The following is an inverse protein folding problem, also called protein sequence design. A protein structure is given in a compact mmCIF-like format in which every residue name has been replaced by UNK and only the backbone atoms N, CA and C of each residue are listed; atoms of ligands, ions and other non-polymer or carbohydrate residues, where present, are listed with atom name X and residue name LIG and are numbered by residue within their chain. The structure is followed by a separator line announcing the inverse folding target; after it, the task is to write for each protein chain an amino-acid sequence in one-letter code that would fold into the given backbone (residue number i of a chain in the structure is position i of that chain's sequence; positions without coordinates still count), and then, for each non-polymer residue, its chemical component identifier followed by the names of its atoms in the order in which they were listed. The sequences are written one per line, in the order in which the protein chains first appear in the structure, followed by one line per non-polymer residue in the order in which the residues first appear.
data_IF_379060734536
#
_entry.id   IF_379060734536
#
_cell.length_a   1.000
_cell.length_b   1.000
_cell.length_c   1.000
_cell.angle_alpha   90.00
_cell.angle_beta   90.00
_cell.angle_gamma   90.00
#
_symmetry.space_group_name_H-M   'P 1'
#
loop_
_entity.id
_entity.type
_entity.pdbx_description
1 polymer ?
#
# COMPACT_ATOMS: atom_id res chain seq x y z
N UNK A 1 -46.84 36.75 -12.21
CA UNK A 1 -44.89 36.85 -12.65
C UNK A 1 -44.02 36.28 -11.07
N UNK A 2 -44.57 35.21 -10.84
CA UNK A 2 -43.86 35.60 -9.35
C UNK A 2 -43.21 34.13 -9.23
N UNK A 3 -43.29 33.44 -9.67
CA UNK A 3 -42.62 32.09 -9.89
C UNK A 3 -41.68 32.01 -10.51
N UNK A 4 -40.60 32.54 -10.70
CA UNK A 4 -39.16 32.19 -11.64
C UNK A 4 -38.40 32.85 -10.52
N UNK A 5 -38.44 33.55 -9.36
CA UNK A 5 -37.77 33.86 -8.33
C UNK A 5 -37.93 32.53 -7.52
N UNK A 6 -39.15 31.68 -6.84
CA UNK A 6 -39.26 30.93 -6.38
C UNK A 6 -38.37 29.56 -6.81
N UNK A 7 -38.52 29.61 -7.96
CA UNK A 7 -37.65 28.38 -8.94
C UNK A 7 -36.08 28.67 -8.36
N UNK A 8 -35.50 29.53 -8.58
CA UNK A 8 -34.18 30.05 -8.01
C UNK A 8 -34.12 29.56 -6.75
N UNK A 9 -34.83 30.27 -6.02
CA UNK A 9 -34.57 30.11 -4.11
C UNK A 9 -34.51 28.07 -3.82
N UNK A 10 -35.19 27.34 -4.82
CA UNK A 10 -34.85 26.41 -4.43
C UNK A 10 -33.57 25.51 -4.99
N UNK A 11 -33.00 26.31 -6.44
CA UNK A 11 -31.87 25.66 -6.72
C UNK A 11 -30.96 25.94 -6.12
N UNK A 12 -30.78 27.10 -5.67
CA UNK A 12 -29.72 27.52 -4.67
C UNK A 12 -29.74 26.87 -2.90
N UNK A 13 -31.00 26.65 -2.51
CA UNK A 13 -31.03 25.50 -1.36
C UNK A 13 -30.93 24.41 -1.95
N UNK A 14 -31.30 23.64 -3.21
CA UNK A 14 -30.65 22.29 -2.92
C UNK A 14 -29.19 22.07 -3.28
N UNK A 15 -28.16 23.27 -4.10
CA UNK A 15 -26.98 23.56 -3.99
C UNK A 15 -26.27 23.34 -2.87
N UNK A 16 -27.06 23.74 -1.88
CA UNK A 16 -26.57 23.78 -0.77
C UNK A 16 -26.30 23.30 0.00
N UNK A 17 -27.63 22.19 0.16
CA UNK A 17 -27.60 21.10 0.82
C UNK A 17 -26.62 20.10 -0.10
N UNK A 18 -26.57 19.62 -1.03
CA UNK A 18 -25.84 19.06 -1.59
C UNK A 18 -23.93 19.31 -1.38
N UNK A 19 -23.97 20.72 -1.34
CA UNK A 19 -22.74 21.11 -1.12
C UNK A 19 -22.40 21.01 0.38
N UNK A 20 -23.27 21.24 1.23
CA UNK A 20 -22.70 20.59 2.80
C UNK A 20 -22.94 18.89 3.12
N UNK A 21 -23.77 18.15 1.87
CA UNK A 21 -23.72 17.11 2.68
C UNK A 21 -22.50 16.10 2.15
N UNK A 22 -22.22 17.05 1.11
CA UNK A 22 -20.69 16.79 0.34
C UNK A 22 -19.74 16.73 1.18
N UNK A 23 -19.79 18.51 1.89
CA UNK A 23 -18.75 18.54 2.90
C UNK A 23 -18.42 17.36 4.49
N UNK A 24 -19.84 16.95 4.46
CA UNK A 24 -19.77 16.32 5.63
C UNK A 24 -19.39 15.12 5.39
N UNK A 25 -19.71 14.29 4.32
CA UNK A 25 -19.38 13.20 4.00
C UNK A 25 -17.17 13.33 3.98
N UNK A 26 -16.86 14.10 3.06
CA UNK A 26 -15.38 14.35 3.10
C UNK A 26 -14.73 14.91 4.35
N UNK A 27 -15.89 15.38 5.39
CA UNK A 27 -14.77 15.56 6.52
C UNK A 27 -14.93 14.40 7.58
N UNK A 28 -15.96 13.10 7.08
CA UNK A 28 -15.85 11.59 8.09
C UNK A 28 -14.77 10.85 7.38
N UNK A 29 -14.57 10.44 5.71
CA UNK A 29 -13.59 10.32 5.81
C UNK A 29 -12.45 10.67 5.80
N UNK A 30 -12.01 11.71 5.67
CA UNK A 30 -11.01 12.60 6.16
C UNK A 30 -10.54 12.40 7.66
N UNK A 31 -11.36 12.63 8.36
CA UNK A 31 -11.13 11.94 9.75
C UNK A 31 -10.95 10.46 9.83
N UNK A 32 -11.64 9.42 8.93
CA UNK A 32 -11.39 7.91 8.98
C UNK A 32 -9.74 7.95 8.30
N UNK A 33 -9.92 8.69 7.18
CA UNK A 33 -8.54 8.61 6.61
C UNK A 33 -7.23 9.02 7.74
N UNK A 34 -7.42 10.12 8.23
CA UNK A 34 -6.23 10.76 9.48
C UNK A 34 -6.00 9.94 10.35
N UNK A 35 -6.63 9.04 10.99
CA UNK A 35 -6.15 8.15 11.62
C UNK A 35 -5.39 6.89 11.72
N UNK A 36 -5.47 6.10 10.01
CA UNK A 36 -4.90 5.01 9.55
C UNK A 36 -4.94 5.26 8.09
N UNK A 37 -3.67 6.31 7.72
CA UNK A 37 -4.04 6.48 6.14
C UNK A 37 -4.21 5.21 5.33
N UNK A 38 -2.56 4.60 5.93
CA UNK A 38 -1.95 2.85 5.15
C UNK A 38 -3.84 1.72 5.09
N UNK A 39 -4.19 1.70 6.16
CA UNK A 39 -5.39 1.12 6.19
C UNK A 39 -6.38 1.47 5.63
N UNK A 40 -6.89 2.91 5.42
CA UNK A 40 -7.94 3.35 4.31
C UNK A 40 -7.23 3.34 3.10
N UNK A 41 -5.84 3.39 2.36
CA UNK A 41 -5.37 2.96 1.06
C UNK A 41 -6.28 1.69 0.94
N UNK A 42 -5.76 0.38 1.85
CA UNK A 42 -5.58 -0.68 1.72
C UNK A 42 -7.08 -1.41 1.46
N UNK A 43 -8.14 -0.57 2.48
CA UNK A 43 -9.29 -0.83 2.12
C UNK A 43 -9.94 -0.21 0.77
N UNK A 44 -9.71 0.68 0.79
CA UNK A 44 -10.37 1.47 -0.90
C UNK A 44 -10.14 0.42 -1.89
N UNK A 45 -8.75 -0.43 -1.81
CA UNK A 45 -8.83 -1.39 -2.98
C UNK A 45 -9.77 -2.43 -2.97
N UNK A 46 -10.46 -2.43 -1.73
CA UNK A 46 -11.57 -3.87 -1.53
C UNK A 46 -12.93 -2.99 -1.97
N UNK A 47 -13.27 -2.08 -1.54
CA UNK A 47 -13.85 -1.30 -1.75
C UNK A 47 -14.43 -1.04 -3.39
N UNK A 48 -12.58 -0.70 -4.33
CA UNK A 48 -13.18 -0.56 -5.92
C UNK A 48 -12.79 -1.49 -6.64
N UNK A 49 -13.10 -2.92 -5.76
CA UNK A 49 -12.88 -4.39 -6.39
C UNK A 49 -11.77 -4.35 -7.17
N UNK A 50 -10.58 -3.90 -6.84
CA UNK A 50 -8.81 -4.09 -7.56
C UNK A 50 -8.79 -4.77 -6.54
N UNK A 51 -9.17 -5.41 -5.00
CA UNK A 51 -8.32 -6.93 -4.29
C UNK A 51 -10.05 -7.21 -3.88
N UNK A 52 -10.00 -8.90 -3.63
CA UNK A 52 -10.73 -9.30 -2.74
C UNK A 52 -10.62 -9.12 -1.12
N UNK A 53 -9.57 -9.28 -1.01
CA UNK A 53 -8.81 -9.11 0.34
C UNK A 53 -7.47 -8.42 0.81
N UNK A 54 -7.62 -7.73 2.01
CA UNK A 54 -5.82 -6.81 1.99
C UNK A 54 -5.74 -7.66 2.90
N UNK A 55 -3.99 -7.29 3.13
CA UNK A 55 -3.27 -7.90 5.01
C UNK A 55 -3.40 -6.61 5.91
N UNK A 56 -3.70 -6.28 6.98
CA UNK A 56 -3.81 -5.09 7.91
C UNK A 56 -3.22 -5.35 9.12
N UNK A 57 -2.56 -4.31 9.71
CA UNK A 57 -2.23 -4.63 10.80
C UNK A 57 -3.27 -4.04 12.15
N UNK A 58 -3.23 -5.33 13.42
CA UNK A 58 -3.83 -4.76 14.41
C UNK A 58 -4.35 -3.46 14.60
N UNK A 59 -5.37 -3.63 15.30
CA UNK A 59 -6.01 -1.46 15.53
C UNK A 59 -7.09 -2.17 16.48
N UNK A 60 -7.08 -1.25 17.96
CA UNK A 60 -8.11 -1.54 18.98
C UNK A 60 -9.11 -1.74 17.66
N UNK A 61 -10.23 -2.90 18.97
CA UNK A 61 -11.44 -3.23 18.34
C UNK A 61 -12.62 -2.24 18.66
N UNK A 62 -11.72 -0.94 19.15
CA UNK A 62 -13.20 0.24 19.12
C UNK A 62 -11.98 1.17 18.77
N UNK A 63 -12.41 2.13 17.56
CA UNK A 63 -11.69 2.91 17.02
C UNK A 63 -12.37 3.69 15.37
N UNK A 64 -12.11 4.40 14.82
CA UNK A 64 -12.19 5.01 13.67
C UNK A 64 -12.09 3.94 12.24
N UNK A 65 -11.10 2.92 12.55
CA UNK A 65 -11.37 1.70 11.31
C UNK A 65 -12.27 0.44 11.57
N UNK A 66 -12.53 0.83 12.88
CA UNK A 66 -13.45 -0.65 13.28
C UNK A 66 -15.09 0.24 12.62
N UNK A 67 -15.15 1.17 13.01
CA UNK A 67 -16.27 1.98 12.68
C UNK A 67 -16.85 1.99 10.91
N UNK A 68 -15.16 2.54 10.66
CA UNK A 68 -15.36 2.45 8.86
C UNK A 68 -15.54 0.95 8.45
N UNK A 69 -14.81 -0.08 8.72
CA UNK A 69 -15.48 -1.46 8.51
C UNK A 69 -16.76 -2.02 8.59
N UNK A 70 -17.53 -1.70 9.46
CA UNK A 70 -18.96 -1.83 9.66
C UNK A 70 -19.53 -1.12 9.02
N UNK A 71 -19.50 0.14 8.75
CA UNK A 71 -20.13 1.09 7.73
C UNK A 71 -20.07 0.22 6.11
N UNK A 72 -19.09 0.23 5.72
CA UNK A 72 -18.47 -0.51 4.41
C UNK A 72 -18.87 -2.10 3.99
N UNK A 73 -19.55 -2.99 5.27
CA UNK A 73 -19.59 -4.14 5.04
C UNK A 73 -18.26 -5.17 5.03
N UNK A 74 -17.21 -4.23 5.05
CA UNK A 74 -15.85 -5.08 5.46
C UNK A 74 -15.91 -5.70 7.27
N UNK A 75 -15.06 -7.21 6.73
CA UNK A 75 -14.83 -8.11 7.83
C UNK A 75 -13.63 -8.14 7.94
N UNK A 76 -12.78 -8.73 9.66
CA UNK A 76 -11.50 -8.76 9.78
C UNK A 76 -11.65 -10.29 9.97
N UNK A 77 -10.70 -11.34 9.24
CA UNK A 77 -10.67 -12.51 9.82
C UNK A 77 -9.27 -12.53 10.21
N UNK A 78 -9.14 -13.16 11.33
CA UNK A 78 -7.61 -14.12 11.55
C UNK A 78 -7.36 -15.32 10.52
N UNK A 79 -6.22 -15.04 10.11
CA UNK A 79 -5.84 -16.18 9.41
C UNK A 79 -4.12 -16.64 9.95
N UNK A 80 -4.32 -17.67 10.49
CA UNK A 80 -3.04 -18.45 10.86
C UNK A 80 -2.75 -19.61 10.21
N UNK A 81 -2.03 -19.18 9.49
CA UNK A 81 -0.80 -19.72 8.49
C UNK A 81 0.20 -20.61 9.73
N UNK A 82 0.61 -22.08 8.88
CA UNK A 82 1.73 -22.91 8.94
C UNK A 82 2.70 -23.36 8.11
N UNK A 83 2.46 -22.43 6.36
CA UNK A 83 3.23 -22.87 5.50
C UNK A 83 3.46 -21.44 5.10
N UNK A 84 5.15 -21.01 5.28
CA UNK A 84 5.65 -20.09 5.04
C UNK A 84 6.06 -19.58 3.35
N UNK A 85 5.46 -18.53 3.17
CA UNK A 85 5.18 -18.09 1.65
C UNK A 85 6.12 -17.16 1.64
N UNK A 86 7.10 -16.06 2.50
CA UNK A 86 7.59 -14.97 2.44
C UNK A 86 9.23 -15.79 2.12
N UNK A 87 9.79 -17.14 3.18
CA UNK A 87 11.35 -17.34 3.12
C UNK A 87 11.60 -18.13 1.48
N UNK A 88 12.54 -18.56 0.97
CA UNK A 88 12.90 -19.13 -0.04
C UNK A 88 12.59 -20.74 0.52
N UNK A 89 12.88 -21.15 1.55
CA UNK A 89 13.04 -22.33 1.97
C UNK A 89 11.47 -23.03 2.65
N UNK A 90 11.27 -24.47 2.24
CA UNK A 90 10.45 -24.71 2.67
C UNK A 90 10.48 -24.94 4.16
N UNK A 91 9.62 -24.15 4.60
CA UNK A 91 9.51 -24.37 6.37
C UNK A 91 8.16 -24.32 6.27
N UNK A 92 8.07 -24.84 7.42
CA UNK A 92 6.94 -24.28 8.39
C UNK A 92 7.30 -23.49 9.42
N UNK A 93 6.38 -22.46 9.64
CA UNK A 93 6.42 -21.16 10.68
C UNK A 93 4.95 -20.63 10.82
N UNK A 94 4.46 -20.84 12.14
CA UNK A 94 3.54 -20.32 12.45
C UNK A 94 3.69 -18.58 11.91
N UNK A 95 2.60 -18.01 11.58
CA UNK A 95 2.26 -16.60 11.52
C UNK A 95 0.54 -16.75 11.72
N UNK A 96 0.46 -15.17 12.31
CA UNK A 96 -1.07 -14.52 12.34
C UNK A 96 -1.32 -13.33 11.57
N UNK A 97 -2.24 -13.47 10.19
CA UNK A 97 -2.06 -12.47 9.55
C UNK A 97 -3.47 -11.86 9.60
N UNK A 98 -3.87 -10.89 10.22
CA UNK A 98 -5.41 -9.99 9.88
C UNK A 98 -5.52 -9.93 8.49
N UNK A 99 -6.56 -10.00 8.35
CA UNK A 99 -6.48 -9.83 6.60
C UNK A 99 -8.56 -9.26 7.03
N UNK A 100 -8.37 -8.05 5.59
CA UNK A 100 -10.00 -7.53 5.67
C UNK A 100 -10.61 -8.17 3.84
N UNK A 101 -11.45 -8.34 4.17
CA UNK A 101 -12.34 -8.59 3.23
C UNK A 101 -13.91 -8.29 3.16
N UNK A 102 -14.63 -8.29 2.17
CA UNK A 102 -16.27 -8.32 2.33
C UNK A 102 -16.69 -9.30 2.62
N UNK A 103 -15.93 -10.77 1.96
CA UNK A 103 -16.53 -12.14 1.85
C UNK A 103 -15.56 -13.10 3.01
N UNK A 104 -15.45 -13.86 3.33
CA UNK A 104 -15.05 -14.55 4.16
C UNK A 104 -14.27 -15.83 3.41
N UNK A 105 -15.63 -16.27 2.39
CA UNK A 105 -15.04 -17.35 1.44
C UNK A 105 -14.02 -17.08 0.99
N UNK A 106 -13.02 -15.82 1.04
CA UNK A 106 -11.81 -16.11 0.00
C UNK A 106 -11.06 -16.45 1.32
N UNK A 107 -10.94 -15.70 2.79
CA UNK A 107 -9.93 -16.70 3.83
C UNK A 107 -10.63 -17.80 3.86
N UNK A 108 -11.78 -18.35 3.73
CA UNK A 108 -11.46 -20.25 3.75
C UNK A 108 -11.09 -20.64 2.56
N UNK A 109 -11.06 -20.11 1.50
CA UNK A 109 -10.29 -20.90 0.30
C UNK A 109 -8.81 -20.83 0.24
N UNK A 110 -7.97 -19.64 1.37
CA UNK A 110 -6.66 -19.77 1.16
C UNK A 110 -6.39 -20.80 2.35
N UNK A 111 -7.16 -20.81 3.33
CA UNK A 111 -7.13 -21.90 4.77
C UNK A 111 -7.41 -23.65 4.21
N UNK A 112 -8.73 -23.94 3.44
CA UNK A 112 -8.81 -25.16 2.59
C UNK A 112 -7.57 -25.46 2.17
N UNK A 113 -6.71 -24.65 1.09
CA UNK A 113 -5.41 -24.74 0.44
C UNK A 113 -4.47 -25.58 1.18
N UNK A 114 -4.45 -24.53 2.24
CA UNK A 114 -3.19 -25.05 2.98
C UNK A 114 -3.59 -26.01 4.09
N UNK A 115 -4.93 -26.52 4.31
CA UNK A 115 -5.17 -28.02 5.08
C UNK A 115 -5.14 -28.99 4.30
N UNK A 116 -4.80 -28.93 2.72
CA UNK A 116 -4.95 -29.95 2.13
C UNK A 116 -3.33 -29.87 1.77
N UNK A 117 -2.24 -29.23 1.81
CA UNK A 117 -0.70 -29.36 2.09
C UNK A 117 -1.03 -29.90 3.54
N UNK A 118 -0.86 -29.52 4.69
CA UNK A 118 -0.41 -29.78 5.78
C UNK A 118 -1.43 -31.67 6.23
N UNK A 119 -2.28 -31.67 5.36
CA UNK A 119 -2.64 -32.90 5.57
C UNK A 119 -2.28 -33.76 4.35
N UNK A 120 -1.36 -33.31 3.88
CA UNK A 120 -0.22 -34.39 2.30
C UNK A 120 -1.26 -34.86 1.85
N UNK A 121 -2.26 -34.32 1.61
CA UNK A 121 -3.01 -34.63 -0.03
C UNK A 121 -2.68 -33.55 -1.46
N UNK A 122 -1.68 -32.93 -0.95
CA UNK A 122 -1.12 -31.76 -2.46
C UNK A 122 0.41 -31.59 -1.33
N UNK A 123 1.36 -32.05 -2.80
CA UNK A 123 2.90 -31.93 -2.65
C UNK A 123 2.86 -30.80 -2.23
N UNK A 124 4.36 -30.24 -1.57
CA UNK A 124 4.57 -29.08 -0.42
C UNK A 124 4.59 -27.71 -1.34
N UNK A 125 5.54 -28.19 -2.11
CA UNK A 125 6.05 -27.05 -3.06
C UNK A 125 5.25 -26.65 -4.39
N UNK A 126 4.24 -27.33 -4.89
CA UNK A 126 3.19 -27.68 -5.71
C UNK A 126 1.90 -26.62 -5.74
N UNK A 127 1.68 -27.04 -3.81
CA UNK A 127 0.70 -26.77 -2.76
C UNK A 127 0.94 -24.94 -2.44
N UNK A 128 2.47 -25.25 -2.32
CA UNK A 128 3.15 -23.76 -1.74
C UNK A 128 2.71 -22.67 -2.89
N UNK A 129 3.27 -22.82 -4.13
CA UNK A 129 3.20 -22.32 -5.10
C UNK A 129 1.38 -22.56 -5.83
N UNK A 130 0.58 -22.74 -5.51
CA UNK A 130 -0.98 -22.91 -5.62
C UNK A 130 -1.45 -21.66 -4.60
N UNK A 131 -0.87 -21.97 -3.39
CA UNK A 131 -1.43 -20.93 -1.95
C UNK A 131 -0.46 -19.75 -2.60
N UNK A 132 0.45 -19.21 -3.15
CA UNK A 132 1.01 -17.94 -3.93
C UNK A 132 0.36 -17.62 -4.68
N UNK A 133 -0.01 -18.71 -5.58
CA UNK A 133 -0.38 -17.89 -6.69
C UNK A 133 -2.38 -17.14 -6.68
N UNK A 134 -3.08 -18.01 -5.43
CA UNK A 134 -4.09 -18.24 -4.85
C UNK A 134 -4.23 -16.43 -3.83
N UNK A 135 -3.38 -16.97 -3.39
CA UNK A 135 -3.16 -15.29 -2.86
C UNK A 135 -2.76 -14.17 -3.49
N UNK A 136 -2.18 -14.03 -4.35
CA UNK A 136 -1.55 -13.05 -5.44
C UNK A 136 -2.93 -12.33 -6.09
N UNK A 137 -4.05 -13.76 -6.36
CA UNK A 137 -5.15 -13.22 -7.34
C UNK A 137 -6.34 -12.78 -6.16
N UNK A 138 -6.40 -12.98 -4.94
CA UNK A 138 -7.35 -12.56 -4.59
C UNK A 138 -6.41 -10.83 -3.66
N UNK A 139 -5.08 -11.18 -3.39
CA UNK A 139 -5.08 -8.99 -3.35
C UNK A 139 -4.73 -8.47 -4.52
N UNK A 140 -5.34 -9.08 -5.85
CA UNK A 140 -5.27 -8.15 -6.73
C UNK A 140 -4.45 -7.47 -7.26
N UNK A 141 -2.74 -8.62 -7.33
CA UNK A 141 -1.74 -8.50 -7.87
C UNK A 141 -1.69 -9.44 -9.45
N UNK A 142 -0.72 -8.44 -10.49
CA UNK A 142 -0.76 -9.22 -11.63
C UNK A 142 -0.38 -10.72 -11.79
N UNK A 143 -1.08 -11.30 -12.34
CA UNK A 143 -0.02 -13.13 -12.53
C UNK A 143 1.03 -13.16 -13.24
N UNK A 144 1.71 -11.84 -13.81
CA UNK A 144 3.24 -12.18 -13.99
C UNK A 144 3.36 -12.28 -12.57
N UNK A 145 3.68 -11.36 -12.01
CA UNK A 145 4.18 -10.88 -10.92
C UNK A 145 4.03 -12.36 -9.96
N UNK A 146 2.55 -12.44 -9.95
CA UNK A 146 2.09 -14.00 -8.99
C UNK A 146 3.24 -15.30 -9.09
N UNK A 147 3.22 -15.13 -10.45
CA UNK A 147 4.29 -16.66 -10.95
C UNK A 147 5.44 -16.09 -10.61
N UNK A 148 6.02 -14.92 -10.98
CA UNK A 148 7.71 -14.75 -10.31
C UNK A 148 7.84 -14.78 -9.03
N UNK A 149 7.05 -14.41 -8.63
CA UNK A 149 7.11 -14.45 -6.80
C UNK A 149 6.95 -16.17 -6.42
N UNK A 150 5.95 -17.05 -6.70
CA UNK A 150 6.05 -17.81 -6.65
C UNK A 150 7.50 -19.13 -7.15
N UNK A 151 7.81 -18.73 -8.63
CA UNK A 151 9.25 -19.11 -8.74
C UNK A 151 10.14 -18.83 -7.71
N UNK A 152 10.61 -17.35 -7.53
CA UNK A 152 11.30 -16.98 -6.61
C UNK A 152 11.37 -17.47 -5.24
N UNK A 153 11.17 -18.83 -5.04
CA UNK A 153 10.99 -19.62 -4.04
C UNK A 153 12.53 -20.65 -3.67
N UNK A 154 11.84 -20.92 -5.25
CA UNK A 154 13.32 -22.06 -5.18
C UNK A 154 14.64 -21.33 -6.39
N UNK A 155 14.65 -19.98 -6.46
CA UNK A 155 15.73 -19.29 -6.97
C UNK A 155 16.30 -18.18 -6.18
N UNK A 156 16.50 -16.79 -7.05
CA UNK A 156 17.18 -15.69 -6.20
C UNK A 156 15.57 -14.92 -5.59
N UNK A 157 15.80 -14.48 -4.54
CA UNK A 157 14.16 -14.04 -4.18
C UNK A 157 13.67 -12.56 -5.05
N UNK A 158 12.99 -12.95 -4.65
CA UNK A 158 12.35 -11.76 -5.98
C UNK A 158 12.36 -10.06 -5.34
N UNK A 159 12.37 -10.15 -4.11
CA UNK A 159 12.68 -9.37 -3.76
C UNK A 159 14.54 -8.63 -3.77
N UNK A 160 15.36 -9.33 -3.60
CA UNK A 160 16.46 -9.66 -4.00
C UNK A 160 16.79 -8.68 -5.59
N UNK A 161 16.24 -9.33 -6.12
CA UNK A 161 15.89 -8.87 -7.90
C UNK A 161 15.62 -7.73 -7.89
N UNK A 162 14.75 -7.50 -7.48
CA UNK A 162 13.71 -6.39 -7.92
C UNK A 162 14.73 -5.21 -7.18
N UNK A 163 15.18 -4.96 -6.17
CA UNK A 163 16.12 -3.75 -5.62
C UNK A 163 17.34 -3.76 -6.59
N UNK A 164 17.85 -4.94 -7.13
CA UNK A 164 19.12 -4.53 -8.15
C UNK A 164 18.32 -4.05 -9.72
N UNK A 165 17.24 -4.39 -10.35
CA UNK A 165 16.80 -3.70 -10.96
C UNK A 165 16.09 -2.82 -11.23
N UNK A 166 15.47 -2.01 -9.67
CA UNK A 166 15.62 -0.91 -9.35
C UNK A 166 16.70 -0.10 -9.47
N UNK A 167 17.77 -0.28 -9.33
CA UNK A 167 19.29 0.42 -9.02
C UNK A 167 19.50 0.53 -10.47
N UNK A 168 19.86 -0.55 -11.80
CA UNK A 168 20.15 -0.40 -12.67
C UNK A 168 18.93 0.23 -13.18
N UNK A 169 18.18 0.52 -13.36
CA UNK A 169 16.86 1.34 -14.18
C UNK A 169 16.78 2.65 -13.68
N UNK A 170 18.09 3.12 -13.02
CA UNK A 170 17.68 4.42 -11.74
C UNK A 170 16.24 4.69 -11.63
N UNK A 171 15.35 3.93 -11.06
CA UNK A 171 14.66 4.68 -10.19
C UNK A 171 15.14 4.90 -8.39
N UNK A 172 16.02 4.46 -8.11
CA UNK A 172 16.70 4.89 -7.16
C UNK A 172 17.29 6.26 -7.37
N UNK A 173 17.81 6.58 -8.30
CA UNK A 173 18.37 7.46 -8.91
C UNK A 173 17.52 8.50 -8.67
N UNK A 174 16.13 8.15 -9.64
CA UNK A 174 14.85 9.17 -9.29
C UNK A 174 14.52 9.82 -8.27
N UNK A 175 14.35 8.71 -7.25
CA UNK A 175 13.67 8.86 -5.75
C UNK A 175 14.86 9.30 -5.43
N UNK A 176 16.04 8.87 -5.30
CA UNK A 176 17.07 10.44 -4.14
C UNK A 176 17.03 11.58 -5.11
N UNK A 177 17.32 12.01 -6.48
CA UNK A 177 16.75 13.18 -6.94
C UNK A 177 15.27 13.93 -6.49
N UNK A 178 14.40 12.94 -6.64
CA UNK A 178 13.09 14.09 -6.19
C UNK A 178 12.92 14.41 -4.46
N UNK A 179 13.60 13.69 -3.81
CA UNK A 179 13.53 13.61 -2.50
C UNK A 179 14.69 15.84 -1.65
N UNK A 180 15.93 15.02 -3.02
CA UNK A 180 16.59 16.53 -2.66
C UNK A 180 15.72 17.57 -3.05
N UNK A 181 14.88 17.67 -4.11
CA UNK A 181 14.19 18.57 -4.63
C UNK A 181 12.45 18.86 -3.84
N UNK A 182 12.81 18.10 -2.79
CA UNK A 182 11.38 18.45 -2.09
C UNK A 182 10.06 17.81 -2.90
N UNK A 183 10.27 16.63 -4.15
CA UNK A 183 9.11 16.21 -4.54
C UNK A 183 8.45 15.11 -4.53
N UNK A 184 7.58 15.22 -4.64
CA UNK A 184 6.52 14.31 -4.47
C UNK A 184 6.43 12.85 -5.76
N UNK A 185 7.18 11.82 -5.75
CA UNK A 185 7.41 11.21 -7.05
C UNK A 185 6.27 10.06 -6.59
N UNK A 186 5.59 9.19 -8.08
CA UNK A 186 4.63 8.29 -7.69
C UNK A 186 5.69 7.41 -8.65
N UNK A 187 5.62 5.84 -7.58
CA UNK A 187 6.23 4.71 -8.61
C UNK A 187 4.63 3.59 -8.18
N UNK A 188 3.97 3.90 -8.99
CA UNK A 188 2.73 3.06 -8.76
C UNK A 188 2.96 1.72 -8.81
N UNK A 189 3.80 0.92 -9.76
CA UNK A 189 4.19 -0.72 -9.80
C UNK A 189 4.71 -1.10 -8.14
N UNK A 190 5.01 -0.38 -6.93
CA UNK A 190 5.53 -0.15 -5.67
C UNK A 190 4.03 0.09 -4.63
N UNK A 191 3.08 -0.39 -5.25
CA UNK A 191 2.26 -0.28 -4.58
C UNK A 191 1.87 -0.64 -2.67
N UNK A 192 2.44 -2.23 -2.96
CA UNK A 192 2.33 -2.69 -1.59
C UNK A 192 3.77 -3.57 -1.48
N UNK A 193 4.31 -3.74 -0.41
CA UNK A 193 5.56 -4.58 0.13
C UNK A 193 5.33 -6.01 0.76
N UNK A 194 4.34 -6.20 0.60
CA UNK A 194 3.80 -7.88 1.46
C UNK A 194 4.14 -8.62 -0.49
N UNK A 195 3.99 -7.77 -1.55
CA UNK A 195 4.43 -8.41 -2.80
C UNK A 195 5.01 -7.78 -3.54
N UNK A 196 5.97 -8.13 -4.41
CA UNK A 196 6.87 -7.41 -5.93
C UNK A 196 6.72 -7.51 -6.56
N UNK A 197 6.66 -6.34 -7.63
CA UNK A 197 6.09 -6.68 -8.70
C UNK A 197 7.59 -7.25 -9.56
N UNK A 198 7.34 -8.33 -10.83
CA UNK A 198 8.27 -8.68 -11.21
C UNK A 198 9.27 -9.05 -11.65
N UNK A 199 9.35 -6.92 -11.92
CA UNK A 199 9.97 -6.30 -12.60
C UNK A 199 9.99 -4.67 -11.84
N UNK A 200 11.14 -3.65 -12.02
CA UNK A 200 11.31 -2.08 -11.19
C UNK A 200 9.81 -1.40 -12.58
N UNK A 201 9.92 -1.90 -13.46
CA UNK A 201 9.01 -0.90 -14.53
C UNK A 201 7.23 -1.85 -14.90
N UNK A 202 7.40 -3.04 -14.42
CA UNK A 202 6.02 -3.62 -14.29
C UNK A 202 5.01 -3.22 -15.23
N UNK A 203 4.50 -2.68 -16.09
CA UNK A 203 3.70 -2.29 -16.75
C UNK A 203 2.03 -2.64 -16.19
N UNK A 204 2.16 -4.23 -15.69
CA UNK A 204 0.65 -4.73 -15.29
C UNK A 204 0.38 -4.51 -13.75
N UNK A 205 1.81 -4.15 -13.17
CA UNK A 205 1.91 -3.58 -11.44
C UNK A 205 1.44 -1.95 -11.59
N UNK A 206 2.27 -1.62 -12.37
CA UNK A 206 1.69 -0.05 -12.87
C UNK A 206 0.40 0.37 -12.98
N UNK A 207 -0.31 -0.26 -14.03
CA UNK A 207 -1.66 -0.64 -13.94
C UNK A 207 -2.86 -0.50 -12.94
N UNK A 208 -2.17 -1.07 -11.88
CA UNK A 208 -3.20 -1.60 -10.75
C UNK A 208 -2.82 -0.77 -9.95
N UNK A 209 -1.54 -0.39 -9.63
CA UNK A 209 -1.02 0.87 -9.08
C UNK A 209 -1.88 2.17 -9.12
N UNK A 210 -1.98 2.70 -10.59
CA UNK A 210 -2.58 3.73 -11.07
C UNK A 210 -4.29 3.61 -11.21
N UNK A 211 -4.52 2.58 -11.15
CA UNK A 211 -6.35 1.94 -10.64
C UNK A 211 -6.72 2.35 -8.75
N UNK A 212 -5.66 1.95 -8.51
CA UNK A 212 -5.95 2.22 -6.80
C UNK A 212 -5.72 3.98 -6.63
N UNK A 213 -4.74 4.11 -7.16
CA UNK A 213 -4.66 5.92 -6.89
C UNK A 213 -6.05 6.84 -7.60
N UNK A 214 -6.51 6.17 -8.30
CA UNK A 214 -7.87 6.79 -8.92
C UNK A 214 -8.96 6.66 -8.16
N UNK A 215 -9.04 5.58 -7.53
CA UNK A 215 -10.11 5.04 -7.00
C UNK A 215 -10.25 5.79 -5.25
N UNK A 216 -8.66 6.40 -4.95
CA UNK A 216 -8.64 7.38 -4.11
C UNK A 216 -9.10 8.93 -4.16
N UNK A 217 -9.79 9.24 -5.08
CA UNK A 217 -10.25 10.38 -5.40
C UNK A 217 -8.77 11.47 -5.58
N UNK A 218 -9.57 12.87 -4.34
CA UNK A 218 -8.91 13.39 -3.65
C UNK A 218 -7.60 13.04 -3.31
N UNK A 219 -7.39 11.59 -2.34
CA UNK A 219 -6.43 11.62 -1.75
C UNK A 219 -5.55 10.47 -2.83
N UNK A 220 -5.38 10.55 -4.04
CA UNK A 220 -4.56 10.29 -5.20
C UNK A 220 -3.11 10.55 -4.87
N UNK A 221 -2.65 11.77 -4.35
CA UNK A 221 -1.36 12.03 -3.85
C UNK A 221 -1.27 11.28 -2.79
N UNK A 222 -1.71 10.90 -1.48
CA UNK A 222 -0.90 10.01 -0.76
C UNK A 222 -0.83 8.63 -1.24
N UNK A 223 -1.31 8.08 -2.19
CA UNK A 223 -0.92 6.82 -2.73
C UNK A 223 0.84 7.12 -3.81
N UNK A 224 0.71 8.11 -4.31
CA UNK A 224 1.99 8.56 -4.45
C UNK A 224 3.14 8.70 -3.73
N UNK A 225 2.54 9.51 -2.24
CA UNK A 225 3.38 9.25 -1.33
C UNK A 225 3.82 7.64 -1.00
N UNK A 226 2.70 6.96 -0.62
CA UNK A 226 2.97 5.57 0.01
C UNK A 226 3.91 5.01 -0.85
N UNK A 227 3.24 5.05 -2.42
CA UNK A 227 4.45 4.25 -3.49
C UNK A 227 6.27 4.80 -3.18
N UNK A 228 6.35 6.29 -3.33
CA UNK A 228 7.69 7.06 -2.48
C UNK A 228 8.15 6.22 -1.39
N UNK A 229 7.39 5.74 -0.42
CA UNK A 229 7.65 5.77 0.86
C UNK A 229 8.13 4.08 0.31
N UNK A 230 7.44 3.08 -0.44
CA UNK A 230 7.55 1.93 -0.04
C UNK A 230 9.14 1.85 -0.85
N UNK A 231 9.18 2.89 -2.16
CA UNK A 231 10.52 2.32 -2.82
C UNK A 231 11.80 3.05 -1.83
N UNK A 232 11.37 4.09 -0.90
CA UNK A 232 12.37 4.08 -0.27
C UNK A 232 12.88 3.23 1.26
N UNK A 233 11.98 2.21 1.47
CA UNK A 233 11.97 1.42 2.03
C UNK A 233 13.15 0.05 1.34
N UNK A 234 12.43 -0.54 0.33
CA UNK A 234 13.37 -1.28 -0.61
C UNK A 234 15.41 -0.23 -0.86
N UNK A 235 15.42 0.98 -1.26
CA UNK A 235 16.45 1.10 -1.14
C UNK A 235 16.89 0.94 0.30
N UNK A 236 16.62 1.25 1.58
CA UNK A 236 17.42 1.02 2.69
C UNK A 236 17.11 -0.67 2.98
N UNK A 237 16.49 -1.58 2.21
CA UNK A 237 16.91 -2.93 2.28
C UNK A 237 18.32 -3.27 1.62
N UNK A 238 18.10 -2.33 0.51
CA UNK A 238 19.62 -2.10 -0.47
C UNK A 238 21.26 -2.00 0.55
N UNK A 239 20.92 -0.90 1.32
CA UNK A 239 21.67 -0.29 2.10
C UNK A 239 22.01 -0.99 3.84
N UNK A 240 21.26 -1.56 3.91
CA UNK A 240 21.70 -2.63 5.06
C UNK A 240 22.27 -3.77 4.21
N UNK A 241 21.83 -4.44 2.87
CA UNK A 241 22.58 -5.69 2.13
C UNK A 241 24.13 -5.07 1.90
N UNK A 242 24.77 -3.90 1.58
CA UNK A 242 25.69 -3.42 1.20
C UNK A 242 27.03 -3.91 2.47
N UNK A 243 26.41 -4.13 3.45
CA UNK A 243 27.46 -4.53 4.76
C UNK A 243 27.32 -6.12 4.63
N UNK A 244 26.57 -6.90 3.68
CA UNK A 244 26.98 -8.36 3.68
C UNK A 244 27.67 -8.91 2.31
N UNK A 245 27.67 -9.88 2.30
CA UNK A 245 28.17 -10.90 1.06
C UNK A 245 27.23 -10.92 0.24
N UNK A 246 27.46 -11.21 -1.09
CA UNK A 246 26.41 -11.91 -2.57
C UNK A 246 26.08 -10.57 -3.41
N UNK A 247 25.14 -10.81 -4.70
CA UNK A 247 25.06 -9.88 -5.04
C UNK A 247 24.35 -8.82 -5.42
N UNK A 248 23.85 -8.77 -4.19
CA UNK A 248 22.75 -7.55 -4.23
C UNK A 248 23.61 -6.65 -3.04
N UNK A 249 24.71 -6.94 -2.13
CA UNK A 249 25.66 -6.37 -1.48
C UNK A 249 26.56 -5.78 -2.55
N UNK A 250 27.03 -6.19 -3.53
CA UNK A 250 27.98 -5.58 -4.74
C UNK A 250 27.55 -4.74 -5.27
N UNK A 251 26.00 -4.86 -5.83
CA UNK A 251 25.07 -3.53 -6.60
C UNK A 251 25.00 -2.64 -5.85
N UNK A 252 24.80 -3.33 -4.66
CA UNK A 252 24.22 -2.04 -3.36
C UNK A 252 25.42 -0.61 -3.13
N UNK A 253 26.55 -1.88 -3.13
CA UNK A 253 27.85 -0.99 -2.82
C UNK A 253 27.90 -0.06 -4.01
N UNK A 254 27.90 0.01 -5.26
CA UNK A 254 28.49 0.74 -6.25
C UNK A 254 27.38 1.91 -6.24
N UNK A 255 26.41 1.95 -5.99
CA UNK A 255 25.30 2.41 -6.20
C UNK A 255 25.45 3.93 -5.05
N UNK A 256 25.30 3.03 -3.52
CA UNK A 256 25.48 3.80 -2.62
C UNK A 256 26.62 4.62 -2.14
N UNK A 257 28.21 4.63 -2.65
CA UNK A 257 28.71 4.73 -3.22
C UNK A 257 29.51 6.67 -4.25
N UNK A 258 27.71 6.83 -5.04
CA UNK A 258 27.46 7.88 -5.42
C UNK A 258 26.57 8.76 -5.00
N UNK A 259 26.43 8.23 -3.87
CA UNK A 259 25.34 9.13 -2.59
C UNK A 259 26.40 10.22 -2.01
N UNK A 260 25.56 11.37 -1.33
CA UNK A 260 26.17 12.46 -0.47
C UNK A 260 25.69 11.74 0.92
N UNK A 261 26.66 12.17 1.77
CA UNK A 261 26.61 11.91 2.86
C UNK A 261 25.44 11.68 3.71
N UNK A 262 24.85 13.03 3.57
CA UNK A 262 23.32 13.79 4.24
C UNK A 262 21.90 12.54 3.46
N UNK A 263 22.35 11.74 2.10
CA UNK A 263 21.49 10.82 1.78
C UNK A 263 21.42 9.44 2.41
N UNK A 264 22.67 9.27 2.50
CA UNK A 264 23.00 7.79 3.00
C UNK A 264 22.23 8.07 4.78
N UNK A 265 22.61 8.91 5.42
CA UNK A 265 21.67 9.15 6.63
C UNK A 265 20.77 9.21 6.64
N UNK A 266 19.81 10.17 5.74
CA UNK A 266 18.26 10.03 5.57
C UNK A 266 18.13 8.64 5.45
N UNK A 267 18.72 7.60 4.58
CA UNK A 267 18.35 6.26 4.47
C UNK A 267 18.49 5.51 5.22
N UNK A 268 19.35 5.25 6.57
CA UNK A 268 19.80 5.47 7.48
C UNK A 268 18.51 5.58 8.75
N UNK A 269 17.83 6.56 8.75
CA UNK A 269 17.18 7.52 9.68
C UNK A 269 15.65 5.83 9.65
N UNK A 270 15.70 6.17 8.03
CA UNK A 270 14.42 4.98 7.91
C UNK A 270 14.32 3.57 8.60
N UNK A 271 15.74 2.98 8.97
CA UNK A 271 16.12 1.62 9.44
C UNK A 271 15.33 1.58 10.64
N UNK A 272 15.96 2.76 10.98
CA UNK A 272 15.64 2.21 12.76
C UNK A 272 14.20 2.76 13.12
N UNK A 273 13.29 2.75 12.87
CA UNK A 273 11.32 2.65 12.82
C UNK A 273 11.04 1.47 12.24
N UNK A 274 9.70 1.30 13.11
CA UNK A 274 8.50 0.61 12.15
C UNK A 274 7.92 1.70 10.93
N UNK A 275 8.04 0.60 10.28
CA UNK A 275 8.15 1.18 8.53
C UNK A 275 6.32 1.53 8.35
N UNK A 276 5.32 0.73 9.00
CA UNK A 276 4.00 1.18 8.61
C UNK A 276 4.00 2.23 9.76
N UNK A 277 4.06 2.31 10.94
CA UNK A 277 4.05 2.95 11.98
C UNK A 277 4.32 4.71 11.25
N UNK A 278 5.84 4.75 11.06
CA UNK A 278 6.62 5.33 10.21
C UNK A 278 6.23 6.12 8.74
N UNK A 279 5.65 5.41 8.14
CA UNK A 279 4.45 6.04 7.19
C UNK A 279 3.41 6.58 7.38
N UNK A 280 2.51 6.10 8.10
CA UNK A 280 1.30 6.36 8.66
C UNK A 280 1.53 8.11 9.05
N UNK A 281 2.58 7.76 10.40
CA UNK A 281 2.96 9.56 10.71
C UNK A 281 3.55 10.47 9.94
N UNK A 282 4.17 10.00 9.25
CA UNK A 282 4.85 10.62 7.88
C UNK A 282 3.58 11.31 6.95
N UNK A 283 2.35 10.32 6.44
CA UNK A 283 1.38 10.54 5.40
C UNK A 283 0.42 11.60 6.20
N UNK A 284 0.10 11.13 7.69
CA UNK A 284 -0.80 11.89 8.31
C UNK A 284 -0.11 13.28 8.97
N UNK A 285 1.29 13.51 9.23
CA UNK A 285 1.61 15.13 9.44
C UNK A 285 1.98 15.75 8.12
N UNK A 286 1.78 15.32 6.82
CA UNK A 286 2.11 16.00 5.88
C UNK A 286 0.40 16.43 5.23
N UNK A 287 -0.29 15.48 5.27
CA UNK A 287 -1.80 15.87 5.07
C UNK A 287 -2.58 17.21 6.39
N UNK A 288 -2.31 17.12 7.90
CA UNK A 288 -2.23 18.17 8.82
C UNK A 288 -1.96 19.26 7.64
N UNK A 289 -0.86 19.44 7.29
CA UNK A 289 -0.01 20.70 7.12
C UNK A 289 -0.63 20.67 5.68
N UNK A 290 -1.20 20.17 4.76
CA UNK A 290 -1.67 20.19 3.70
C UNK A 290 -3.13 21.11 3.66
N UNK A 291 -3.72 20.05 4.78
CA UNK A 291 -5.40 20.87 4.82
C UNK A 291 -5.43 21.96 5.43
N UNK A 292 -4.61 22.36 6.75
CA UNK A 292 -3.63 23.85 7.42
C UNK A 292 -3.60 24.83 6.65
N UNK A 293 -3.05 24.92 5.51
CA UNK A 293 -2.77 25.90 4.48
C UNK A 293 -4.05 26.14 3.41
N UNK A 294 -4.38 25.53 2.94
CA UNK A 294 -5.74 24.92 2.49
C UNK A 294 -7.26 25.28 2.65
N UNK A 295 -7.27 25.55 4.04
CA UNK A 295 -7.77 25.82 5.45
C UNK A 295 -7.79 27.31 5.24
N UNK A 296 -6.68 27.83 5.52
CA UNK A 296 -6.06 28.80 5.51
C UNK A 296 -6.32 30.12 4.22
N UNK A 297 -6.56 29.30 2.58
CA UNK A 297 -7.14 30.11 1.69
C UNK A 297 -8.47 30.20 1.46
N UNK A 298 -8.92 29.72 2.45
CA UNK A 298 -10.29 29.44 2.53
C UNK A 298 -11.41 30.25 2.94
N UNK A 299 -10.28 30.94 4.47
CA UNK A 299 -11.37 31.47 5.12
C UNK A 299 -11.39 32.60 5.02
N UNK A 300 -10.50 33.23 3.89
CA UNK A 300 -10.16 34.73 3.11
C UNK A 300 -11.62 35.63 2.89
N UNK A 301 -12.51 34.55 2.15
CA UNK A 301 -13.99 34.53 1.91
C UNK A 301 -15.12 34.60 2.81
N UNK A 302 -14.35 34.52 4.29
CA UNK A 302 -15.63 34.46 5.22
C UNK A 302 -16.26 35.52 5.96
N UNK A 303 -15.46 36.53 6.24
CA UNK A 303 -15.36 37.87 6.68
C UNK A 303 -15.40 38.96 6.09
N UNK A 304 -16.88 38.72 4.99
CA UNK A 304 -16.92 39.86 4.22
C UNK A 304 -18.26 39.63 4.10
#
# INVERSE_FOLDING_TARGET
MLTGAQDQLLTLQQRNTFRNSRRSVLKAEFRHFLSNPIFFIEASRILSGISKIVSIRPFPKIGFEFDFCRANGLKIVVLETRISRILSNAKFSESRILILTRDERFAKRLISLEKKILNGKLDFEKGRRKLIMLEGKLFGYPDCCSKAYAKSKTSLPLETKLIIDAIERGIFSQLILGLRKSQILSFPQFFTLNFYPCEADCKRAERVGLKIKRSLGEFGFVFSLRTMLNALYLLRIAYKSAHHSGILSKVAREFLKTLKKEELEMIEAVAEVDYEEFSNNFIRSLMKRYYDRSGREHNSDWDG
#
